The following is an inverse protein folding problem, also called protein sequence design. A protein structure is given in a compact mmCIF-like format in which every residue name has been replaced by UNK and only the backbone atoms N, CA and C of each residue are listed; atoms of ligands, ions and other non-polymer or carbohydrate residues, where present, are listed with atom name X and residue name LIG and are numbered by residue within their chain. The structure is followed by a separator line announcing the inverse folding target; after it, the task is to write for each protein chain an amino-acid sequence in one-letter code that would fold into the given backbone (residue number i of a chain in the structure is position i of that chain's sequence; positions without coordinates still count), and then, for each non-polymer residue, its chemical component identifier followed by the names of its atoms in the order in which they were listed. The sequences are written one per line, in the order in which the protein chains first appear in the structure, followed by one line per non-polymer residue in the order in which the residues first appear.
data_IF_694467625555
#
_entry.id   IF_694467625555
#
_cell.length_a   1.000
_cell.length_b   1.000
_cell.length_c   1.000
_cell.angle_alpha   90.00
_cell.angle_beta   90.00
_cell.angle_gamma   90.00
#
_symmetry.space_group_name_H-M   'P 1'
#
loop_
_entity.id
_entity.type
_entity.pdbx_description
1 polymer ?
#
# COMPACT_ATOMS: atom_id res chain seq x y z
N UNK A 1 -21.63 -20.14 -26.99
CA UNK A 1 -21.65 -19.31 -27.86
C UNK A 1 -20.26 -18.78 -27.40
N UNK A 2 -19.25 -17.80 -28.02
CA UNK A 2 -18.30 -17.35 -27.50
C UNK A 2 -18.33 -16.88 -26.09
N UNK A 3 -19.29 -16.10 -25.93
CA UNK A 3 -19.42 -15.18 -24.37
C UNK A 3 -19.72 -16.12 -23.25
N UNK A 4 -20.06 -17.09 -23.54
CA UNK A 4 -19.96 -18.33 -22.54
C UNK A 4 -18.58 -18.38 -21.71
N UNK A 5 -17.90 -19.28 -23.20
CA UNK A 5 -16.73 -19.32 -23.00
C UNK A 5 -15.57 -18.32 -22.06
N UNK A 6 -15.64 -17.19 -22.92
CA UNK A 6 -14.81 -15.98 -21.85
C UNK A 6 -15.26 -15.84 -21.04
N UNK A 7 -16.81 -16.06 -19.99
CA UNK A 7 -17.05 -15.58 -19.07
C UNK A 7 -17.03 -17.07 -17.87
N UNK A 8 -16.69 -18.48 -18.32
CA UNK A 8 -15.86 -19.46 -17.90
C UNK A 8 -14.41 -19.41 -18.17
N UNK A 9 -13.56 -19.21 -19.04
CA UNK A 9 -12.19 -18.42 -18.69
C UNK A 9 -11.60 -17.34 -17.72
N UNK A 10 -12.50 -16.36 -17.93
CA UNK A 10 -12.49 -15.19 -17.01
C UNK A 10 -12.85 -15.67 -15.55
N UNK A 11 -13.71 -16.75 -15.09
CA UNK A 11 -13.87 -17.48 -13.57
C UNK A 11 -12.94 -18.09 -13.61
N UNK A 12 -12.44 -19.08 -14.20
CA UNK A 12 -11.43 -19.96 -14.29
C UNK A 12 -10.40 -19.34 -13.86
N UNK A 13 -9.58 -17.96 -14.13
CA UNK A 13 -8.88 -17.12 -14.21
C UNK A 13 -8.61 -16.34 -13.10
N UNK A 14 -10.07 -15.94 -12.42
CA UNK A 14 -10.31 -15.27 -11.08
C UNK A 14 -10.13 -16.66 -10.05
N UNK A 15 -10.45 -17.87 -10.24
CA UNK A 15 -10.56 -18.78 -9.16
C UNK A 15 -9.31 -19.04 -9.03
N UNK A 16 -8.13 -19.51 -9.81
CA UNK A 16 -7.22 -19.78 -10.12
C UNK A 16 -6.34 -18.44 -8.78
N UNK A 17 -6.53 -17.49 -9.42
CA UNK A 17 -5.33 -16.18 -8.66
C UNK A 17 -5.73 -16.75 -7.15
N UNK A 18 -7.38 -16.61 -6.90
CA UNK A 18 -7.78 -16.45 -5.47
C UNK A 18 -7.76 -17.92 -4.99
N UNK A 19 -7.01 -18.51 -5.35
CA UNK A 19 -6.51 -19.86 -5.07
C UNK A 19 -5.66 -19.96 -4.61
N UNK A 20 -4.33 -19.61 -5.37
CA UNK A 20 -3.18 -19.65 -5.31
C UNK A 20 -2.66 -18.33 -4.55
N UNK A 21 -3.03 -17.62 -4.19
CA UNK A 21 -3.30 -16.32 -2.85
C UNK A 21 -3.94 -16.55 -1.99
N UNK A 22 -5.00 -17.59 -1.97
CA UNK A 22 -5.21 -17.72 -0.23
C UNK A 22 -4.64 -19.11 -0.10
N UNK A 23 -3.98 -20.19 -0.79
CA UNK A 23 -3.08 -21.69 -0.62
C UNK A 23 -1.92 -20.61 0.06
N UNK A 24 -1.37 -19.59 -0.29
CA UNK A 24 0.28 -19.41 -0.24
C UNK A 24 0.23 -18.59 1.11
N UNK A 25 -1.34 -17.57 1.48
CA UNK A 25 -1.25 -16.71 2.28
C UNK A 25 -1.62 -18.04 3.59
N UNK A 26 -2.15 -19.04 3.22
CA UNK A 26 -2.50 -20.33 4.16
C UNK A 26 -1.49 -20.77 5.13
N UNK A 27 -0.67 -21.20 3.76
CA UNK A 27 0.78 -22.00 4.09
C UNK A 27 1.95 -20.61 4.73
N UNK A 28 2.05 -19.51 4.55
CA UNK A 28 2.53 -18.42 5.31
C UNK A 28 2.78 -18.46 6.65
N UNK A 29 3.52 -18.47 7.62
CA UNK A 29 3.67 -18.22 8.90
C UNK A 29 4.82 -17.80 9.12
N UNK A 30 5.41 -17.46 10.29
CA UNK A 30 6.80 -16.73 11.02
C UNK A 30 7.86 -18.21 11.39
N UNK A 31 8.64 -18.39 10.57
CA UNK A 31 9.64 -19.02 10.77
C UNK A 31 10.05 -19.65 12.53
N UNK A 32 10.30 -18.11 13.31
CA UNK A 32 10.26 -17.83 14.27
C UNK A 32 9.56 -16.66 14.68
N UNK A 33 9.28 -16.74 16.10
CA UNK A 33 8.06 -15.71 16.82
C UNK A 33 8.65 -15.80 18.01
N UNK A 34 9.60 -14.83 18.77
CA UNK A 34 9.97 -14.55 19.73
C UNK A 34 10.41 -13.31 20.70
N UNK A 35 10.21 -12.77 21.53
CA UNK A 35 11.18 -11.45 22.03
C UNK A 35 12.12 -11.00 21.72
N UNK A 36 13.13 -12.03 21.02
CA UNK A 36 14.26 -11.59 20.49
C UNK A 36 14.21 -11.56 19.31
N UNK A 37 13.51 -11.98 18.38
CA UNK A 37 12.78 -11.92 16.84
C UNK A 37 11.34 -11.68 16.32
N UNK A 38 11.79 -10.08 16.55
CA UNK A 38 10.59 -9.10 16.39
C UNK A 38 9.94 -9.14 14.81
N UNK A 39 8.80 -9.48 14.69
CA UNK A 39 8.17 -9.77 13.05
C UNK A 39 7.87 -8.37 12.40
N UNK A 40 8.60 -8.14 11.15
CA UNK A 40 8.50 -6.93 10.67
C UNK A 40 7.77 -7.40 9.19
N UNK A 41 6.42 -6.71 8.68
CA UNK A 41 6.13 -6.72 7.37
C UNK A 41 6.62 -5.71 6.47
N UNK A 42 7.75 -5.80 5.24
CA UNK A 42 7.81 -5.17 4.26
C UNK A 42 6.76 -4.77 3.67
N UNK A 43 6.16 -3.19 3.01
CA UNK A 43 5.37 -3.19 1.71
C UNK A 43 5.90 -2.04 0.96
N UNK A 44 6.31 -2.37 -0.32
CA UNK A 44 6.32 -1.16 -1.01
C UNK A 44 5.32 -1.26 -1.89
N UNK A 45 5.08 0.03 -2.98
CA UNK A 45 4.55 0.20 -3.77
C UNK A 45 3.13 -0.03 -3.64
N UNK A 46 2.27 0.42 -3.43
CA UNK A 46 0.62 0.07 -3.09
C UNK A 46 0.11 0.55 -3.62
N UNK A 47 0.70 2.15 -4.38
CA UNK A 47 0.12 2.64 -5.31
C UNK A 47 -1.54 2.60 -5.45
N UNK A 48 -2.14 3.37 -4.47
CA UNK A 48 -3.32 3.46 -4.56
C UNK A 48 -3.73 4.01 -5.83
N UNK A 49 -5.02 3.25 -6.86
CA UNK A 49 -5.18 3.30 -7.94
C UNK A 49 -6.34 4.67 -7.38
N UNK A 50 -6.61 6.42 -8.25
CA UNK A 50 -7.25 7.18 -8.38
C UNK A 50 -7.80 7.80 -9.32
N UNK A 51 -8.67 8.29 -9.48
CA UNK A 51 -8.89 9.50 -10.43
C UNK A 51 -7.63 10.38 -10.85
N UNK A 52 -6.59 10.27 -10.52
CA UNK A 52 -5.10 10.99 -11.17
C UNK A 52 -4.49 10.14 -11.29
N UNK A 53 -4.57 8.68 -10.90
CA UNK A 53 -3.64 7.63 -12.06
C UNK A 53 -4.30 7.37 -13.37
N UNK A 54 -3.46 7.58 -14.47
CA UNK A 54 -3.46 7.27 -16.01
C UNK A 54 -4.77 7.91 -16.70
N UNK A 55 -4.76 9.24 -16.21
CA UNK A 55 -6.02 10.22 -16.96
C UNK A 55 -7.12 9.67 -16.80
N UNK A 56 -7.51 8.75 -15.89
CA UNK A 56 -8.90 8.28 -15.82
C UNK A 56 -9.94 9.08 -15.14
N UNK A 57 -10.09 10.53 -14.81
CA UNK A 57 -10.35 11.57 -14.78
C UNK A 57 -11.84 11.59 -15.52
N UNK A 58 -11.45 11.11 -16.91
CA UNK A 58 -12.09 11.32 -18.18
C UNK A 58 -12.86 9.84 -18.12
N UNK A 59 -12.85 8.84 -17.15
CA UNK A 59 -13.38 7.83 -17.59
C UNK A 59 -14.42 7.42 -16.05
N UNK A 60 -14.98 8.29 -15.81
CA UNK A 60 -15.85 8.60 -14.59
C UNK A 60 -16.90 7.33 -14.18
N UNK A 61 -17.17 6.96 -15.37
CA UNK A 61 -18.24 5.66 -14.96
C UNK A 61 -17.45 4.18 -14.77
N UNK A 62 -16.11 4.31 -15.33
CA UNK A 62 -15.33 2.68 -15.03
C UNK A 62 -14.72 3.27 -13.94
N UNK A 63 -13.92 4.42 -13.78
CA UNK A 63 -13.25 4.46 -12.21
C UNK A 63 -13.45 3.65 -10.95
N UNK A 64 -14.52 3.43 -10.75
CA UNK A 64 -15.23 2.44 -9.57
C UNK A 64 -14.96 1.48 -9.48
N UNK A 65 -15.11 0.37 -10.66
CA UNK A 65 -14.80 -0.88 -11.13
C UNK A 65 -13.24 -0.83 -11.25
N UNK A 66 -12.56 -0.35 -11.72
CA UNK A 66 -11.08 0.27 -11.54
C UNK A 66 -10.46 -0.08 -10.26
N UNK A 67 -10.81 0.78 -9.65
CA UNK A 67 -10.58 1.35 -7.97
C UNK A 67 -10.89 -0.05 -7.50
N UNK A 68 -12.23 -0.77 -7.68
CA UNK A 68 -12.59 -1.57 -6.73
C UNK A 68 -11.41 -2.86 -6.92
N UNK A 69 -10.95 -3.36 -8.98
CA UNK A 69 -10.19 -4.52 -8.95
C UNK A 69 -8.74 -4.01 -8.11
N UNK A 70 -8.44 -3.00 -8.20
CA UNK A 70 -7.20 -2.64 -7.44
C UNK A 70 -7.39 -2.62 -6.05
N UNK A 71 -8.54 -2.36 -5.26
CA UNK A 71 -8.57 -2.50 -3.89
C UNK A 71 -8.61 -4.00 -3.88
N UNK A 72 -9.07 -4.65 -4.47
CA UNK A 72 -9.54 -5.80 -4.20
C UNK A 72 -8.08 -6.91 -4.22
N UNK A 73 -7.24 -6.20 -5.52
CA UNK A 73 -5.99 -6.99 -5.58
C UNK A 73 -4.95 -6.46 -4.58
N UNK A 74 -4.79 -5.14 -4.04
CA UNK A 74 -4.55 -4.78 -2.24
C UNK A 74 -4.87 -5.35 -1.50
N UNK A 75 -5.82 -5.47 -1.12
CA UNK A 75 -6.39 -6.47 -0.13
C UNK A 75 -6.63 -7.97 0.27
N UNK A 76 -5.29 -8.14 -0.51
CA UNK A 76 -4.43 -9.46 -0.27
C UNK A 76 -3.24 -9.27 0.86
N UNK A 77 -2.89 -8.44 0.58
CA UNK A 77 -1.55 -7.91 1.21
C UNK A 77 -2.48 -7.48 2.90
N UNK A 78 -3.48 -6.96 2.82
CA UNK A 78 -4.14 -6.76 4.31
C UNK A 78 -4.79 -8.25 4.83
N UNK A 79 -4.99 -8.79 4.43
CA UNK A 79 -5.68 -10.39 4.67
C UNK A 79 -3.85 -10.89 5.19
N UNK A 80 -2.57 -10.94 4.55
CA UNK A 80 -1.78 -11.72 4.61
C UNK A 80 -1.49 -10.70 6.11
N UNK A 81 -1.35 -9.21 6.21
CA UNK A 81 -0.96 -8.60 7.37
C UNK A 81 -1.68 -9.15 8.64
N UNK A 82 -2.99 -9.14 8.35
CA UNK A 82 -4.37 -9.91 9.43
C UNK A 82 -3.74 -11.29 10.13
N UNK A 83 -3.08 -12.20 9.29
CA UNK A 83 -2.86 -13.58 9.52
C UNK A 83 -1.76 -13.81 10.04
N UNK A 84 -0.83 -12.74 9.71
CA UNK A 84 0.26 -12.86 9.94
C UNK A 84 0.64 -12.32 11.27
N UNK A 85 -0.17 -11.37 11.81
CA UNK A 85 -0.47 -10.21 13.09
C UNK A 85 1.12 -9.51 13.31
N UNK A 86 2.06 -8.98 12.37
CA UNK A 86 3.26 -8.49 12.68
C UNK A 86 3.26 -7.21 13.44
N UNK A 87 4.40 -6.74 13.86
CA UNK A 87 4.67 -6.10 15.03
C UNK A 87 4.93 -4.96 14.47
N UNK A 88 5.69 -5.09 13.48
CA UNK A 88 5.95 -3.53 12.79
C UNK A 88 5.36 -3.67 11.11
N UNK A 89 4.81 -2.87 11.00
CA UNK A 89 4.49 -2.31 9.14
C UNK A 89 5.49 -1.57 8.56
N UNK A 90 6.40 -2.14 7.49
CA UNK A 90 6.82 -0.30 6.96
C UNK A 90 6.89 -0.67 5.87
N UNK A 91 6.21 0.73 5.38
CA UNK A 91 5.45 1.01 3.82
C UNK A 91 7.06 1.53 3.22
N UNK A 92 7.48 1.32 2.70
CA UNK A 92 8.59 1.49 1.56
C UNK A 92 8.35 2.56 0.31
N UNK A 93 7.93 3.42 1.11
CA UNK A 93 7.09 4.40 -0.05
C UNK A 93 5.85 4.35 -1.14
N UNK A 94 5.65 5.19 -2.07
CA UNK A 94 4.37 5.01 -3.13
C UNK A 94 3.13 4.70 -2.54
N UNK A 95 2.37 5.39 -1.61
CA UNK A 95 1.05 4.69 -1.21
C UNK A 95 -0.25 5.13 -2.00
N UNK A 96 -0.38 6.30 -2.42
CA UNK A 96 -0.99 6.49 -3.56
C UNK A 96 -0.46 6.78 -5.18
N UNK A 97 -1.24 6.51 -5.80
CA UNK A 97 -0.47 6.74 -7.29
C UNK A 97 -0.30 8.30 -7.39
N UNK A 98 -1.11 9.19 -7.25
CA UNK A 98 -1.01 10.87 -7.41
C UNK A 98 -0.88 11.50 -6.21
N UNK A 99 -0.54 11.19 -5.15
CA UNK A 99 -0.01 11.95 -3.98
C UNK A 99 0.64 13.39 -4.61
N UNK A 100 1.54 13.42 -4.81
CA UNK A 100 1.88 14.73 -5.47
C UNK A 100 0.76 15.84 -6.16
N UNK A 101 0.09 15.13 -6.99
CA UNK A 101 -0.90 15.36 -7.81
C UNK A 101 -2.13 15.90 -6.79
N UNK A 102 -2.87 15.37 -5.95
CA UNK A 102 -3.95 15.23 -5.32
C UNK A 102 -3.28 16.53 -4.43
N UNK A 103 -5.14 17.10 -4.40
CA UNK A 103 -5.33 18.17 -3.24
C UNK A 103 -5.28 17.13 -2.03
N UNK A 104 -5.25 17.94 -1.01
CA UNK A 104 -5.53 17.67 0.18
C UNK A 104 -6.60 16.64 0.73
N UNK A 105 -8.14 17.12 0.17
CA UNK A 105 -9.26 15.86 0.50
C UNK A 105 -9.07 14.56 -0.06
N UNK A 106 -8.43 14.52 -1.82
CA UNK A 106 -8.33 13.64 -2.51
C UNK A 106 -6.90 12.45 -1.84
N UNK A 107 -6.46 13.09 -1.41
CA UNK A 107 -5.10 12.58 -0.86
C UNK A 107 -5.55 11.80 0.22
N UNK A 108 -6.09 12.83 1.52
CA UNK A 108 -6.78 11.73 2.84
C UNK A 108 -8.06 10.81 2.34
N UNK A 109 -8.80 11.31 1.28
CA UNK A 109 -9.66 10.35 1.15
C UNK A 109 -8.62 8.56 0.53
N UNK A 110 -7.81 9.02 -0.20
CA UNK A 110 -6.87 7.83 -0.74
C UNK A 110 -6.09 6.83 0.58
N UNK A 111 -6.02 7.59 1.57
CA UNK A 111 -5.30 7.33 2.65
C UNK A 111 -6.04 6.56 3.69
N UNK A 112 -6.95 7.06 3.62
CA UNK A 112 -8.71 6.02 4.45
C UNK A 112 -8.95 5.17 3.65
N UNK A 113 -8.84 4.96 2.47
CA UNK A 113 -8.69 4.17 1.73
C UNK A 113 -8.17 3.05 1.72
N UNK A 114 -6.77 3.12 1.77
CA UNK A 114 -5.48 2.36 1.86
C UNK A 114 -5.58 1.68 3.19
N UNK A 115 -6.11 2.53 4.23
CA UNK A 115 -5.98 2.10 5.52
C UNK A 115 -6.77 0.84 5.55
N UNK A 116 -8.25 1.40 5.33
CA UNK A 116 -9.46 0.50 5.30
C UNK A 116 -8.90 -1.13 4.53
N UNK A 117 -8.40 -0.41 3.42
CA UNK A 117 -8.08 -1.98 2.76
C UNK A 117 -6.76 -3.16 3.43
N UNK A 118 -5.60 -2.25 3.79
CA UNK A 118 -5.38 -3.04 4.60
C UNK A 118 -5.65 -3.80 5.81
N UNK A 119 -6.30 -2.59 6.84
CA UNK A 119 -6.64 -2.54 8.08
C UNK A 119 -5.55 -3.31 8.77
N UNK A 120 -4.89 -2.97 9.06
CA UNK A 120 -3.47 -3.11 9.88
C UNK A 120 -4.18 -3.86 11.69
N UNK A 121 -3.09 -4.06 12.03
CA UNK A 121 -3.62 -4.42 13.72
C UNK A 121 -3.13 -3.57 14.48
N UNK A 122 -3.91 -3.27 15.52
CA UNK A 122 -4.08 -1.89 16.43
C UNK A 122 -2.95 -1.21 16.93
N UNK A 123 -2.22 -2.83 17.54
CA UNK A 123 -1.07 -3.04 17.73
C UNK A 123 0.15 -2.89 17.55
N UNK A 124 0.06 -2.84 15.76
CA UNK A 124 1.12 -2.53 14.89
C UNK A 124 1.82 -1.70 14.98
N UNK A 125 2.92 -1.36 15.38
CA UNK A 125 3.84 0.16 14.76
C UNK A 125 3.82 0.09 12.91
N UNK A 126 3.26 0.94 12.74
CA UNK A 126 3.55 1.46 11.10
C UNK A 126 4.53 2.45 10.66
N UNK A 127 5.41 2.19 10.23
CA UNK A 127 6.50 3.30 9.54
C UNK A 127 6.71 3.57 8.18
N UNK A 128 6.72 4.25 7.53
CA UNK A 128 6.27 5.31 6.54
C UNK A 128 8.05 5.66 5.63
N UNK A 129 8.34 5.22 4.70
CA UNK A 129 9.18 5.72 3.99
C UNK A 129 8.20 6.37 2.60
N UNK A 130 8.92 7.42 2.24
CA UNK A 130 8.49 8.26 1.28
C UNK A 130 8.61 7.97 0.12
N UNK A 131 7.90 7.78 -1.03
CA UNK A 131 8.41 7.26 -2.64
C UNK A 131 7.83 8.66 -3.37
N UNK A 132 8.51 8.69 -4.58
CA UNK A 132 8.33 9.63 -5.88
C UNK A 132 6.66 9.91 -6.06
N UNK A 133 6.00 9.05 -5.80
CA UNK A 133 4.34 9.33 -6.22
C UNK A 133 3.77 10.05 -4.91
N UNK A 134 4.47 9.63 -3.79
CA UNK A 134 3.85 10.79 -2.75
C UNK A 134 4.42 12.21 -2.94
N UNK A 135 5.90 12.56 -3.10
CA UNK A 135 5.82 14.21 -2.73
C UNK A 135 6.35 14.41 -4.33
N UNK A 136 7.23 13.72 -5.63
CA UNK A 136 7.42 14.28 -6.73
C UNK A 136 8.72 13.72 -6.74
N UNK A 137 9.05 13.86 -7.87
CA UNK A 137 10.94 13.97 -8.18
C UNK A 137 11.35 14.89 -9.24
N UNK A 138 12.66 15.23 -8.28
CA UNK A 138 12.84 16.21 -9.85
C UNK A 138 12.24 17.76 -10.46
N UNK A 139 11.77 17.90 -11.50
CA UNK A 139 11.02 18.84 -11.45
C UNK A 139 9.65 18.51 -11.04
N UNK A 140 9.28 17.67 -10.61
CA UNK A 140 7.71 17.32 -10.42
C UNK A 140 7.95 17.41 -8.90
N UNK A 141 8.86 17.65 -7.89
CA UNK A 141 8.77 18.07 -6.57
C UNK A 141 8.13 19.29 -5.86
N UNK A 142 7.36 18.68 -5.33
CA UNK A 142 6.06 19.46 -4.23
C UNK A 142 6.37 19.42 -2.94
N UNK A 143 7.13 20.58 -2.27
CA UNK A 143 7.92 20.52 -1.12
C UNK A 143 6.51 20.59 0.13
N UNK A 144 5.24 21.64 -0.46
CA UNK A 144 4.16 21.17 0.45
C UNK A 144 3.98 19.57 0.84
N UNK A 145 3.92 18.60 -1.09
CA UNK A 145 3.47 17.72 -0.62
C UNK A 145 4.35 16.96 0.49
N UNK A 146 5.93 17.02 0.51
CA UNK A 146 6.59 16.81 1.33
C UNK A 146 6.18 17.03 2.96
N UNK A 147 6.16 18.09 2.55
CA UNK A 147 5.34 18.71 3.99
C UNK A 147 4.04 18.01 4.42
N UNK A 148 3.15 18.13 3.53
CA UNK A 148 2.08 17.08 4.07
C UNK A 148 2.43 15.44 4.47
N UNK A 149 3.69 15.03 3.55
CA UNK A 149 3.51 13.43 4.29
C UNK A 149 3.91 13.08 5.47
N UNK A 150 5.16 14.29 5.46
CA UNK A 150 6.01 14.24 7.23
C UNK A 150 4.85 14.31 8.13
N UNK A 151 4.29 15.53 7.84
CA UNK A 151 3.10 16.09 8.88
C UNK A 151 2.00 14.69 9.20
N UNK A 152 1.04 14.72 7.92
CA UNK A 152 -0.06 13.69 8.13
C UNK A 152 0.25 11.98 8.16
N UNK A 153 1.46 11.40 7.76
CA UNK A 153 1.91 10.28 7.00
C UNK A 153 3.03 9.57 8.36
N UNK A 154 4.62 10.21 7.95
CA UNK A 154 5.40 9.69 8.59
C UNK A 154 5.07 10.02 9.78
N UNK A 155 4.69 11.28 10.56
CA UNK A 155 4.62 11.75 11.84
C UNK A 155 6.17 12.10 12.45
N UNK A 156 7.23 11.96 11.36
CA UNK A 156 8.68 12.01 11.59
C UNK A 156 9.32 12.45 10.32
N UNK A 157 10.41 13.22 10.40
CA UNK A 157 10.67 13.33 9.26
C UNK A 157 11.04 12.59 8.02
N UNK A 158 11.31 12.98 6.70
CA UNK A 158 11.79 11.91 5.61
C UNK A 158 12.88 10.97 5.85
N UNK A 159 14.05 11.41 6.53
CA UNK A 159 15.15 10.94 6.86
C UNK A 159 14.86 10.59 8.30
N UNK A 160 14.81 9.27 8.47
CA UNK A 160 14.38 8.95 10.36
C UNK A 160 15.42 7.67 10.73
N UNK A 161 15.47 7.58 11.44
CA UNK A 161 15.69 6.25 12.33
C UNK A 161 15.36 5.58 13.55
N UNK A 162 14.85 4.53 13.39
CA UNK A 162 13.62 3.57 14.47
C UNK A 162 14.86 2.66 14.93
N UNK A 163 15.04 3.14 16.37
CA UNK A 163 15.75 2.02 17.07
C UNK A 163 14.69 0.75 17.54
N UNK A 164 14.88 -0.29 17.12
CA UNK A 164 14.10 -1.68 17.81
C UNK A 164 15.13 -2.22 18.29
N UNK A 165 15.05 -3.01 19.45
CA UNK A 165 15.69 -3.90 20.53
C UNK A 165 17.34 -4.55 19.71
N UNK A 166 16.96 -5.19 18.66
CA UNK A 166 18.22 -5.43 18.18
C UNK A 166 18.52 -5.13 16.29
N UNK A 167 17.94 -4.52 16.29
CA UNK A 167 17.69 -3.84 14.87
C UNK A 167 17.41 -2.55 14.67
N UNK A 168 18.21 -1.70 13.48
CA UNK A 168 17.74 0.14 13.19
C UNK A 168 16.84 0.15 12.20
N UNK A 169 16.01 0.39 11.92
CA UNK A 169 15.14 0.59 10.71
C UNK A 169 15.32 1.99 10.25
N UNK A 170 16.17 2.62 8.80
CA UNK A 170 16.44 3.60 8.63
C UNK A 170 15.90 4.13 7.42
N UNK A 171 14.65 5.19 7.15
CA UNK A 171 14.01 5.73 6.30
C UNK A 171 14.99 6.92 5.65
N UNK A 172 15.23 6.63 4.19
CA UNK A 172 16.23 7.76 3.58
C UNK A 172 15.08 8.50 2.59
N UNK A 173 15.01 9.68 2.28
CA UNK A 173 14.04 10.20 1.31
C UNK A 173 15.10 10.09 0.03
N UNK A 174 14.92 9.43 -0.81
CA UNK A 174 15.91 9.28 -2.18
C UNK A 174 14.87 10.04 -3.70
N UNK A 175 13.69 10.44 -2.98
CA UNK A 175 12.92 11.21 -4.02
C UNK A 175 13.46 13.04 -4.11
N UNK A 176 13.39 13.35 -2.90
CA UNK A 176 14.04 15.01 -2.91
C UNK A 176 15.33 15.35 -3.42
#
# INVERSE_FOLDING_TARGET
GRLRWMAVMAAVLVGLDAMTWLVSGLACSWTRRSRSFPTIVAIADPQLTDKTSYSFASLTLVLPILEFVCDAYIARVGFMIRRLSPETILFLGDLVDGGYRSNEEDFDRGLKRLERILYPPEKASVLHAVGNHDIGIGHSFCAACAERFEGRIARFPLNSAFLFDNYTVVTIDAPS
#
